data_IF_547102612371
#
_entry.id   IF_547102612371
#
_cell.length_a   1.000
_cell.length_b   1.000
_cell.length_c   1.000
_cell.angle_alpha   90.00
_cell.angle_beta   90.00
_cell.angle_gamma   90.00
#
_symmetry.space_group_name_H-M   'P 1'
#
loop_
_entity.id
_entity.type
_entity.pdbx_description
1 polymer ?
#
# COMPACT_ATOMS: atom_id res chain seq x y z
N UNK A 1 -35.96 -10.08 32.23
CA UNK A 1 -34.88 -9.21 31.93
C UNK A 1 -33.92 -9.34 30.95
N UNK A 2 -33.74 -8.40 30.17
CA UNK A 2 -32.74 -8.37 29.28
C UNK A 2 -31.34 -8.03 30.09
N UNK A 3 -30.14 -8.40 29.81
CA UNK A 3 -29.28 -7.71 30.56
C UNK A 3 -28.54 -6.46 30.23
N UNK A 4 -28.02 -6.10 31.28
CA UNK A 4 -27.47 -4.22 31.20
C UNK A 4 -26.14 -4.55 29.94
N UNK A 5 -27.02 -3.51 28.88
CA UNK A 5 -25.92 -3.25 28.21
C UNK A 5 -24.29 -2.87 28.58
N UNK A 6 -23.35 -3.31 28.40
CA UNK A 6 -21.71 -3.40 28.62
C UNK A 6 -21.97 -1.47 28.88
N UNK A 7 -20.91 -0.71 29.59
CA UNK A 7 -20.83 0.85 29.71
C UNK A 7 -19.38 0.85 28.15
N UNK A 8 -20.03 2.37 27.91
CA UNK A 8 -19.14 2.65 26.88
C UNK A 8 -17.82 2.96 26.59
N UNK A 9 -16.95 2.55 27.89
CA UNK A 9 -15.73 2.52 28.04
C UNK A 9 -15.15 1.34 27.81
N UNK A 10 -16.33 0.07 28.20
CA UNK A 10 -16.05 -0.92 27.82
C UNK A 10 -16.38 -1.31 26.87
N UNK A 11 -16.96 -0.88 25.69
CA UNK A 11 -17.48 -1.65 24.61
C UNK A 11 -16.31 -1.26 23.28
N UNK A 12 -15.03 -0.82 23.54
CA UNK A 12 -14.32 0.06 22.85
C UNK A 12 -12.89 -0.86 22.16
N UNK A 13 -13.29 -1.84 21.17
CA UNK A 13 -12.31 -2.62 20.85
C UNK A 13 -11.19 -1.80 20.07
N UNK A 14 -10.34 -1.10 20.60
CA UNK A 14 -9.26 -0.24 20.27
C UNK A 14 -8.55 -1.47 19.62
N UNK A 15 -8.72 -1.14 17.93
CA UNK A 15 -7.79 -2.11 16.74
C UNK A 15 -6.56 -0.81 17.13
N UNK A 16 -5.75 -0.67 17.97
CA UNK A 16 -4.54 0.06 18.10
C UNK A 16 -3.29 -1.47 17.84
N UNK A 17 -3.21 -0.90 15.94
CA UNK A 17 -1.91 -1.83 16.12
C UNK A 17 -0.50 -1.23 16.45
N UNK A 18 -0.11 -2.06 17.19
CA UNK A 18 1.14 -2.08 18.24
C UNK A 18 2.50 -1.99 17.58
N UNK A 19 2.54 -2.06 16.36
CA UNK A 19 3.51 -2.58 15.83
C UNK A 19 3.70 -2.08 14.42
N UNK A 20 3.66 -0.89 14.00
CA UNK A 20 4.45 -0.47 12.82
C UNK A 20 5.49 -0.72 12.36
N UNK A 21 6.26 -1.35 11.70
CA UNK A 21 7.03 -1.08 11.06
C UNK A 21 7.40 -0.03 9.92
N UNK A 22 8.28 0.72 10.53
CA UNK A 22 8.72 1.94 9.58
C UNK A 22 9.63 1.50 8.73
N UNK A 23 9.09 1.24 7.36
CA UNK A 23 9.93 0.77 6.56
C UNK A 23 10.91 1.51 5.37
N UNK A 24 12.30 1.49 4.98
CA UNK A 24 12.67 2.27 4.12
C UNK A 24 13.49 1.33 2.78
N UNK A 25 13.82 2.05 1.70
CA UNK A 25 14.07 1.19 0.88
C UNK A 25 15.51 1.22 0.74
N UNK A 26 16.56 0.16 0.36
CA UNK A 26 17.43 0.22 0.99
C UNK A 26 17.99 0.10 -1.14
N UNK A 27 18.79 1.76 -1.47
CA UNK A 27 18.92 1.44 -3.28
C UNK A 27 20.39 0.50 -2.91
N UNK A 28 21.06 -0.45 -2.46
CA UNK A 28 21.78 -1.34 -2.73
C UNK A 28 21.63 -2.62 -2.69
N UNK A 29 20.47 -2.94 -2.16
CA UNK A 29 19.22 -3.92 -2.49
C UNK A 29 19.08 -4.40 -4.09
N UNK A 30 20.14 -5.58 -4.10
CA UNK A 30 19.61 -6.17 -5.52
C UNK A 30 18.79 -7.22 -5.41
N UNK A 31 17.99 -6.87 -6.88
CA UNK A 31 16.83 -8.51 -6.87
C UNK A 31 18.09 -9.57 -7.56
N UNK A 32 17.63 -10.70 -6.73
CA UNK A 32 18.12 -12.18 -6.78
C UNK A 32 17.73 -12.34 -8.12
N UNK A 33 18.54 -12.98 -8.79
CA UNK A 33 18.29 -13.99 -10.24
C UNK A 33 17.28 -14.55 -10.21
N UNK A 34 16.40 -14.63 -10.76
CA UNK A 34 15.22 -15.11 -11.07
C UNK A 34 15.93 -16.81 -11.54
N UNK A 35 14.89 -18.16 -11.17
CA UNK A 35 15.64 -18.91 -11.83
C UNK A 35 15.24 -19.35 -13.03
N UNK A 36 16.42 -20.40 -14.14
CA UNK A 36 15.73 -20.23 -15.51
C UNK A 36 14.86 -21.16 -15.33
N UNK A 37 14.11 -20.96 -16.51
CA UNK A 37 12.92 -21.69 -17.25
C UNK A 37 13.55 -22.40 -17.89
N UNK A 38 12.98 -24.48 -17.92
CA UNK A 38 13.84 -25.34 -18.38
C UNK A 38 13.23 -24.75 -20.23
N UNK A 39 12.13 -24.43 -20.42
CA UNK A 39 11.57 -24.02 -21.34
C UNK A 39 11.45 -23.16 -22.24
N UNK A 40 11.63 -21.77 -21.98
CA UNK A 40 11.33 -20.59 -22.09
C UNK A 40 12.15 -19.56 -21.58
N UNK A 41 12.13 -18.40 -22.14
CA UNK A 41 12.96 -16.85 -21.08
C UNK A 41 11.32 -16.19 -20.65
N UNK A 42 12.24 -15.91 -19.41
CA UNK A 42 10.85 -14.66 -18.88
C UNK A 42 10.40 -13.65 -19.67
N UNK A 43 9.26 -13.72 -19.61
CA UNK A 43 8.54 -12.16 -20.01
C UNK A 43 9.23 -11.17 -19.68
N UNK A 44 9.32 -10.17 -20.28
CA UNK A 44 10.00 -8.54 -20.27
C UNK A 44 9.17 -8.30 -19.13
N UNK A 45 7.91 -8.23 -19.43
CA UNK A 45 6.99 -7.48 -17.70
C UNK A 45 7.14 -8.31 -16.72
N UNK A 46 7.26 -9.55 -16.34
CA UNK A 46 7.66 -10.56 -15.63
C UNK A 46 9.05 -9.81 -14.90
N UNK A 47 9.91 -9.85 -15.70
CA UNK A 47 11.03 -9.45 -15.56
C UNK A 47 11.42 -7.37 -14.59
N UNK A 48 10.23 -6.66 -15.50
CA UNK A 48 10.03 -5.31 -15.16
C UNK A 48 9.66 -5.55 -13.43
N UNK A 49 8.69 -6.36 -13.20
CA UNK A 49 7.45 -6.38 -12.03
C UNK A 49 8.37 -7.25 -11.04
N UNK A 50 9.89 -7.65 -12.00
CA UNK A 50 10.66 -8.78 -10.54
C UNK A 50 11.29 -7.21 -9.85
N UNK A 51 12.28 -6.39 -10.54
CA UNK A 51 12.90 -5.11 -10.47
C UNK A 51 11.95 -4.28 -9.57
N UNK A 52 10.73 -3.84 -10.02
CA UNK A 52 9.64 -3.11 -8.75
C UNK A 52 9.95 -3.72 -7.63
N UNK A 53 8.99 -5.02 -7.13
CA UNK A 53 9.41 -5.58 -5.96
C UNK A 53 10.36 -5.37 -5.13
N UNK A 54 11.96 -5.46 -5.60
CA UNK A 54 12.91 -5.48 -5.34
C UNK A 54 13.24 -3.83 -4.90
N UNK A 55 12.93 -3.31 -5.57
CA UNK A 55 13.13 -1.67 -5.56
C UNK A 55 11.84 -1.11 -4.15
N UNK A 56 11.16 -2.09 -3.78
CA UNK A 56 9.88 -1.58 -3.00
C UNK A 56 11.04 -1.35 -1.80
N UNK A 57 10.29 -0.57 -0.57
CA UNK A 57 10.28 -0.36 0.91
C UNK A 57 10.24 -1.67 1.35
N UNK A 58 9.84 -2.80 0.89
CA UNK A 58 9.28 -3.86 1.88
C UNK A 58 10.54 -5.22 1.56
N UNK A 59 11.35 -5.01 1.01
CA UNK A 59 12.23 -5.75 -0.10
C UNK A 59 13.49 -5.92 0.79
N UNK A 60 13.88 -5.07 1.92
CA UNK A 60 14.95 -5.80 2.58
C UNK A 60 13.94 -6.82 4.28
N UNK A 61 13.18 -6.88 4.20
CA UNK A 61 12.34 -7.74 5.15
C UNK A 61 11.82 -8.79 5.03
N UNK A 62 12.08 -9.14 3.63
CA UNK A 62 12.18 -10.48 2.83
C UNK A 62 13.10 -11.41 3.47
N UNK A 63 12.89 -12.49 3.69
CA UNK A 63 14.33 -13.47 4.29
C UNK A 63 13.89 -14.51 3.37
N UNK A 64 15.35 -15.23 3.58
CA UNK A 64 15.27 -16.48 2.81
C UNK A 64 13.90 -17.14 2.20
N UNK A 65 13.48 -17.63 2.93
CA UNK A 65 12.40 -18.43 2.74
C UNK A 65 10.99 -17.87 2.05
N UNK A 66 11.05 -16.58 2.70
CA UNK A 66 10.11 -15.71 1.39
C UNK A 66 10.38 -15.96 -0.02
N UNK A 67 12.01 -15.35 -0.54
CA UNK A 67 12.54 -15.67 -1.52
C UNK A 67 11.72 -16.97 -2.75
N UNK A 68 11.37 -17.97 -1.70
CA UNK A 68 11.09 -19.57 -2.62
C UNK A 68 9.55 -18.94 -3.17
N UNK A 69 8.59 -18.29 -2.12
CA UNK A 69 7.29 -17.87 -2.82
C UNK A 69 7.47 -16.79 -3.54
N UNK A 70 7.86 -16.20 -3.49
CA UNK A 70 8.36 -14.93 -4.75
C UNK A 70 8.99 -15.32 -5.93
N UNK A 71 9.70 -16.24 -6.22
CA UNK A 71 9.56 -17.41 -7.40
C UNK A 71 8.87 -18.00 -7.54
N UNK A 72 7.78 -18.74 -6.92
CA UNK A 72 6.79 -18.93 -7.31
C UNK A 72 5.54 -18.59 -7.61
N UNK A 73 5.01 -17.10 -7.42
CA UNK A 73 4.57 -15.75 -7.90
C UNK A 73 4.98 -15.58 -8.75
N UNK A 74 6.53 -15.12 -8.74
CA UNK A 74 7.39 -14.59 -9.92
C UNK A 74 6.63 -15.89 -11.48
N UNK A 75 6.62 -17.28 -11.06
CA UNK A 75 6.33 -18.18 -12.58
C UNK A 75 4.68 -17.86 -12.64
N UNK A 76 3.60 -17.73 -11.68
CA UNK A 76 2.48 -17.14 -11.96
C UNK A 76 2.05 -16.01 -12.59
N UNK A 77 2.78 -14.77 -12.45
CA UNK A 77 2.86 -13.69 -13.18
C UNK A 77 3.05 -13.44 -14.08
N UNK A 78 4.45 -14.43 -14.93
CA UNK A 78 4.89 -14.88 -16.03
C UNK A 78 3.97 -15.29 -16.89
N UNK A 79 3.23 -16.81 -16.59
CA UNK A 79 2.36 -17.62 -17.19
C UNK A 79 1.42 -16.70 -17.77
N UNK A 80 0.59 -15.69 -16.27
CA UNK A 80 -0.40 -14.61 -16.61
C UNK A 80 -0.12 -13.41 -18.25
N UNK A 81 1.38 -13.21 -18.05
CA UNK A 81 1.98 -12.70 -18.93
C UNK A 81 1.55 -12.89 -20.71
N UNK A 82 2.06 -14.34 -20.53
CA UNK A 82 1.85 -15.29 -21.66
C UNK A 82 0.34 -15.74 -22.23
N UNK A 83 -0.44 -16.53 -20.93
CA UNK A 83 -1.26 -16.99 -21.20
C UNK A 83 -2.45 -16.50 -20.29
N UNK A 84 -3.29 -14.92 -20.30
CA UNK A 84 -4.21 -14.38 -18.90
C UNK A 84 -5.35 -15.66 -18.92
N UNK A 85 -5.47 -15.75 -17.51
CA UNK A 85 -6.24 -16.28 -16.98
C UNK A 85 -6.96 -15.82 -15.81
N UNK A 86 -7.86 -15.95 -15.77
CA UNK A 86 -9.13 -15.42 -14.36
C UNK A 86 -8.95 -16.37 -13.23
N UNK A 87 -7.72 -17.66 -13.33
CA UNK A 87 -7.75 -18.12 -12.77
C UNK A 87 -6.42 -18.29 -12.20
N UNK A 88 -5.44 -17.96 -12.98
CA UNK A 88 -4.13 -17.14 -12.63
C UNK A 88 -4.21 -15.55 -12.09
N UNK A 89 -4.74 -14.93 -12.41
CA UNK A 89 -5.32 -14.01 -11.46
C UNK A 89 -5.58 -13.73 -10.17
N UNK A 90 -6.80 -14.79 -10.07
CA UNK A 90 -6.75 -15.08 -8.49
C UNK A 90 -6.01 -15.68 -7.60
N UNK A 91 -5.11 -16.52 -8.46
CA UNK A 91 -3.75 -17.07 -7.44
C UNK A 91 -2.82 -16.16 -6.94
N UNK A 92 -2.56 -15.02 -8.51
CA UNK A 92 -1.21 -14.21 -8.12
C UNK A 92 -2.41 -13.32 -6.86
N UNK A 93 -3.58 -12.38 -6.87
CA UNK A 93 -4.01 -11.60 -5.97
C UNK A 93 -4.41 -12.31 -4.50
N UNK A 94 -4.02 -14.38 -4.52
CA UNK A 94 -3.66 -14.42 -3.14
C UNK A 94 -1.95 -14.56 -2.72
N UNK A 95 -1.45 -15.20 -3.66
CA UNK A 95 -0.06 -15.36 -3.32
C UNK A 95 0.30 -13.55 -2.79
N UNK A 96 -0.05 -13.09 -3.41
CA UNK A 96 0.61 -11.41 -3.19
C UNK A 96 0.32 -10.56 -2.23
N UNK A 97 -0.40 -11.13 -1.52
CA UNK A 97 -0.73 -10.46 -0.20
C UNK A 97 -0.10 -10.57 1.00
N UNK A 98 0.76 -12.35 0.71
CA UNK A 98 1.56 -12.58 1.71
C UNK A 98 3.18 -12.07 2.00
N UNK A 99 3.26 -11.13 0.62
CA UNK A 99 4.57 -10.02 0.24
C UNK A 99 4.02 -8.47 0.55
N UNK A 100 3.03 -8.26 1.28
CA UNK A 100 2.32 -6.80 0.80
C UNK A 100 2.67 -6.39 -0.68
N UNK A 101 2.47 -6.97 -1.49
CA UNK A 101 3.15 -6.60 -2.81
C UNK A 101 1.87 -5.17 -3.11
N UNK A 102 0.62 -4.75 -2.45
CA UNK A 102 -0.58 -3.77 -2.54
C UNK A 102 -0.23 -3.32 -1.66
N UNK A 103 -0.96 -2.31 -1.59
CA UNK A 103 -1.45 -1.07 -0.44
C UNK A 103 -1.87 -1.66 0.38
N UNK A 104 -3.44 -2.32 -0.13
CA UNK A 104 -3.71 -2.85 1.05
C UNK A 104 -2.77 -3.99 2.10
N UNK A 105 -2.40 -4.72 1.19
CA UNK A 105 -1.32 -5.91 2.18
C UNK A 105 -0.70 -5.77 2.68
N UNK A 106 0.17 -4.46 2.53
CA UNK A 106 1.02 -3.89 3.51
C UNK A 106 0.21 -3.26 4.78
N UNK A 107 -0.86 -2.72 4.57
CA UNK A 107 -1.13 -2.18 5.97
C UNK A 107 -2.24 -3.30 6.69
N UNK A 108 -2.35 -4.76 5.74
CA UNK A 108 -2.87 -5.76 6.56
C UNK A 108 -1.52 -6.78 7.40
N UNK A 109 -0.55 -6.51 6.98
CA UNK A 109 0.52 -6.82 7.24
C UNK A 109 1.32 -5.91 8.20
N UNK A 110 0.60 -4.99 8.99
CA UNK A 110 0.89 -3.70 9.68
C UNK A 110 2.07 -3.17 9.49
N UNK A 111 2.60 -3.20 8.32
CA UNK A 111 3.81 -2.53 7.36
C UNK A 111 3.21 -0.94 7.08
N UNK A 112 4.01 0.07 7.40
CA UNK A 112 4.10 1.48 7.59
C UNK A 112 5.35 1.83 6.44
N UNK A 113 5.09 2.01 5.33
CA UNK A 113 6.17 2.22 4.07
C UNK A 113 6.53 3.52 5.33
N UNK A 114 7.84 4.32 5.65
CA UNK A 114 8.24 5.34 5.85
C UNK A 114 8.11 6.68 5.03
N UNK A 115 7.30 6.97 4.76
CA UNK A 115 7.07 8.26 4.00
C UNK A 115 7.94 9.71 4.68
N UNK A 116 9.44 9.29 4.26
CA UNK A 116 10.53 9.77 5.11
C UNK A 116 10.26 11.08 4.26
N UNK A 117 10.21 12.00 5.03
CA UNK A 117 9.81 13.69 5.03
C UNK A 117 9.27 14.38 3.77
N UNK A 118 8.47 13.84 3.21
CA UNK A 118 7.36 14.12 2.00
C UNK A 118 5.83 14.82 2.99
N UNK A 119 5.70 14.52 3.96
CA UNK A 119 4.30 14.64 4.92
C UNK A 119 4.80 15.82 5.59
N UNK A 120 6.18 16.18 6.01
CA UNK A 120 6.63 16.96 6.85
C UNK A 120 6.88 18.39 6.28
N UNK A 121 7.46 17.92 5.52
CA UNK A 121 8.39 19.23 4.31
C UNK A 121 6.78 19.69 3.65
N UNK A 122 5.64 18.86 2.81
CA UNK A 122 4.58 19.27 2.68
C UNK A 122 3.78 20.19 3.88
N UNK A 123 4.02 19.60 5.25
CA UNK A 123 3.30 20.29 6.33
C UNK A 123 3.58 21.44 6.88
N UNK A 124 5.22 21.19 6.42
CA UNK A 124 6.34 23.14 6.54
C UNK A 124 5.94 23.75 5.26
N UNK A 125 6.33 23.36 4.07
CA UNK A 125 5.99 23.85 3.02
C UNK A 125 4.25 24.81 3.44
N UNK A 126 3.63 23.91 3.64
CA UNK A 126 1.75 25.17 3.69
C UNK A 126 1.78 25.76 4.94
N UNK A 127 2.71 25.67 5.99
CA UNK A 127 2.82 26.33 7.30
C UNK A 127 3.92 27.69 6.79
N UNK A 128 4.67 27.35 6.08
CA UNK A 128 5.55 28.52 5.38
C UNK A 128 4.99 29.33 4.03
N UNK A 129 4.14 28.81 3.23
CA UNK A 129 2.91 29.74 3.00
C UNK A 129 2.43 30.72 3.33
N UNK A 130 2.93 32.10 3.14
CA UNK A 130 2.14 33.06 3.44
C UNK A 130 0.89 33.35 3.69
N UNK A 131 -0.36 33.45 5.18
CA UNK A 131 -1.83 33.07 4.83
C UNK A 131 -1.86 34.44 4.35
N UNK A 132 -2.30 34.47 2.85
CA UNK A 132 -2.78 35.70 2.10
C UNK A 132 -4.11 36.39 2.64
N UNK A 133 -3.83 37.10 3.94
CA UNK A 133 -4.21 37.97 4.55
C UNK A 133 -5.22 39.06 3.45
N UNK A 134 -6.50 39.62 4.03
CA UNK A 134 -7.42 40.34 3.53
C UNK A 134 -8.06 40.19 2.52
N UNK A 135 -9.41 39.77 2.16
CA UNK A 135 -10.57 40.38 3.51
C UNK A 135 -11.79 40.46 2.87
N UNK A 136 -13.02 40.42 3.26
CA UNK A 136 -13.96 41.34 2.93
C UNK A 136 -15.17 40.78 4.24
N UNK A 137 -15.44 41.51 5.11
CA UNK A 137 -16.58 41.83 5.60
C UNK A 137 -17.99 41.90 5.05
N UNK A 138 -18.48 40.72 5.03
CA UNK A 138 -19.18 40.01 4.05
C UNK A 138 -20.23 38.78 4.60
N UNK A 139 -21.60 39.51 5.44
CA UNK A 139 -22.07 37.86 6.37
C UNK A 139 -22.30 37.06 4.95
N UNK A 140 -21.86 35.84 6.12
CA UNK A 140 -22.15 34.86 5.35
C UNK A 140 -23.38 34.50 4.81
N UNK A 141 -23.26 34.54 3.33
CA UNK A 141 -24.88 34.14 2.12
C UNK A 141 -24.93 32.44 2.73
N UNK A 142 -25.93 32.43 3.02
CA UNK A 142 -26.33 31.03 3.58
C UNK A 142 -26.81 30.26 1.86
N UNK A 143 -25.86 29.27 2.08
CA UNK A 143 -25.74 28.51 0.23
C UNK A 143 -26.81 27.70 0.05
N UNK A 144 -28.18 27.49 0.69
CA UNK A 144 -29.34 27.24 0.68
C UNK A 144 -30.52 28.42 -0.36
N UNK A 145 -29.81 29.63 -0.20
CA UNK A 145 -30.46 31.39 -1.26
C UNK A 145 -30.27 30.62 -3.02
N UNK A 146 -29.64 29.53 -3.17
CA UNK A 146 -29.47 29.52 -4.88
C UNK A 146 -30.58 28.63 -5.24
N UNK A 147 -31.65 27.66 -3.90
CA UNK A 147 -32.34 26.42 -5.04
C UNK A 147 -33.73 27.16 -5.23
N UNK A 148 -34.25 27.92 -6.20
CA UNK A 148 -35.50 28.40 -6.59
C UNK A 148 -35.91 27.27 -7.51
N UNK A 149 -37.26 26.29 -6.50
CA UNK A 149 -37.85 25.47 -7.50
C UNK A 149 -38.62 25.94 -8.40
N UNK A 150 -38.53 25.26 -9.44
CA UNK A 150 -38.73 25.33 -11.38
C UNK A 150 -40.18 24.37 -11.10
#
# INVERSE_FOLDING_TARGET
MAPIPKPAGMRQRRNRAATSAKLQADPKLKAPNLPELPDRLWHPMTLAWWADVWRSPMAPEYDESDRHGLFLLAVLVDDFWVKPSKDLAAEIRLQRQSFGLSPIDRRRLQWEIDRGDEATERTRKRRAAPAARKGSDGKPVDPRSVLHAV
#
